data_IF_722620992493
#
_entry.id   IF_722620992493
#
_cell.length_a   1.000
_cell.length_b   1.000
_cell.length_c   1.000
_cell.angle_alpha   90.00
_cell.angle_beta   90.00
_cell.angle_gamma   90.00
#
_symmetry.space_group_name_H-M   'P 1'
#
loop_
_entity.id
_entity.type
_entity.pdbx_description
1 polymer ?
#
# COMPACT_ATOMS: atom_id res chain seq x y z
N UNK A 1 -14.91 -5.63 -26.74
CA UNK A 1 -14.45 -4.13 -26.30
C UNK A 1 -15.42 -3.86 -25.24
N UNK A 2 -15.54 -3.33 -24.19
CA UNK A 2 -16.29 -3.12 -23.35
C UNK A 2 -16.66 -1.25 -23.26
N UNK A 3 -17.27 -0.89 -23.23
CA UNK A 3 -17.53 0.72 -23.08
C UNK A 3 -17.76 0.73 -21.93
N UNK A 4 -17.17 1.48 -21.33
CA UNK A 4 -17.22 1.75 -19.81
C UNK A 4 -17.40 3.19 -19.51
N UNK A 5 -18.89 3.57 -18.85
CA UNK A 5 -18.71 5.31 -18.78
C UNK A 5 -17.69 5.77 -17.53
N UNK A 6 -16.86 6.88 -17.48
CA UNK A 6 -16.29 7.27 -17.21
C UNK A 6 -15.78 8.54 -16.51
N UNK A 7 -16.29 8.86 -14.88
CA UNK A 7 -16.37 10.11 -14.09
C UNK A 7 -15.03 10.87 -14.09
N UNK A 8 -14.78 12.03 -14.61
CA UNK A 8 -13.56 12.50 -14.56
C UNK A 8 -14.01 13.41 -13.15
N UNK A 9 -13.31 13.58 -11.88
CA UNK A 9 -13.22 14.55 -10.84
C UNK A 9 -12.43 15.28 -11.05
N UNK A 10 -13.07 16.49 -11.58
CA UNK A 10 -11.50 17.70 -11.84
C UNK A 10 -11.71 18.39 -10.09
N UNK A 11 -10.83 19.34 -10.24
CA UNK A 11 -11.03 20.46 -8.95
C UNK A 11 -11.93 21.46 -8.62
N UNK A 12 -12.52 21.90 -9.60
CA UNK A 12 -13.73 21.84 -9.70
C UNK A 12 -15.35 21.58 -9.43
N UNK A 13 -15.07 20.29 -9.12
CA UNK A 13 -15.93 18.76 -8.97
C UNK A 13 -16.68 19.21 -7.38
N UNK A 14 -17.75 19.42 -7.13
CA UNK A 14 -18.01 19.20 -6.06
C UNK A 14 -17.56 18.45 -4.87
N UNK A 15 -17.41 17.15 -5.45
CA UNK A 15 -16.92 15.97 -4.50
C UNK A 15 -15.10 16.23 -4.40
N UNK A 16 -14.31 16.96 -5.19
CA UNK A 16 -12.77 17.21 -5.33
C UNK A 16 -12.18 16.90 -3.66
N UNK A 17 -12.72 17.66 -3.26
CA UNK A 17 -12.25 18.59 -1.31
C UNK A 17 -12.10 17.04 -0.87
N UNK A 18 -13.45 16.16 -1.10
CA UNK A 18 -13.77 15.27 -0.05
C UNK A 18 -12.37 14.00 -1.15
N UNK A 19 -12.53 13.92 -1.73
CA UNK A 19 -11.62 13.32 -2.65
C UNK A 19 -10.20 13.44 -1.96
N UNK A 20 -9.84 14.36 -1.96
CA UNK A 20 -8.14 15.10 -1.84
C UNK A 20 -7.85 14.31 -0.25
N UNK A 21 -9.07 15.04 0.81
CA UNK A 21 -8.80 14.97 2.12
C UNK A 21 -8.70 13.48 2.26
N UNK A 22 -9.27 12.27 1.52
CA UNK A 22 -9.44 10.72 1.86
C UNK A 22 -7.94 10.29 0.89
N UNK A 23 -7.55 10.54 0.09
CA UNK A 23 -5.97 10.71 -0.33
C UNK A 23 -5.04 10.73 0.48
N UNK A 24 -5.11 12.20 0.91
CA UNK A 24 -4.04 12.13 2.02
C UNK A 24 -4.02 11.40 3.11
N UNK A 25 -5.19 11.34 4.17
CA UNK A 25 -5.50 10.51 4.71
C UNK A 25 -5.08 8.94 4.68
N UNK A 26 -5.06 8.56 3.23
CA UNK A 26 -4.97 7.28 2.66
C UNK A 26 -3.06 6.83 2.52
N UNK A 27 -2.79 8.06 2.16
CA UNK A 27 -1.27 8.39 2.05
C UNK A 27 -0.47 7.81 3.52
N UNK A 28 -1.53 9.14 4.38
CA UNK A 28 -0.63 8.50 5.66
C UNK A 28 -0.74 6.92 6.48
N UNK A 29 -1.77 6.81 6.58
CA UNK A 29 -1.77 5.14 6.78
C UNK A 29 -0.93 4.42 5.91
N UNK A 30 -0.88 4.58 4.54
CA UNK A 30 -0.01 3.80 3.94
C UNK A 30 1.41 3.83 4.39
N UNK A 31 2.09 5.40 4.51
CA UNK A 31 3.19 5.67 5.35
C UNK A 31 3.94 4.88 6.71
N UNK A 32 2.70 5.15 7.12
CA UNK A 32 2.88 4.13 8.78
C UNK A 32 3.04 2.90 8.81
N UNK A 33 1.95 2.18 8.00
CA UNK A 33 2.19 0.90 7.73
C UNK A 33 3.75 0.17 7.02
N UNK A 34 4.02 0.70 5.88
CA UNK A 34 5.25 1.05 5.38
C UNK A 34 5.96 0.99 6.03
N UNK A 35 6.82 2.54 7.59
CA UNK A 35 7.38 2.39 8.27
C UNK A 35 7.41 1.42 9.02
N UNK A 36 6.71 0.57 9.44
CA UNK A 36 6.85 -0.56 9.96
C UNK A 36 7.26 -1.87 9.62
N UNK A 37 6.59 -1.96 8.04
CA UNK A 37 7.31 -2.97 7.32
C UNK A 37 8.98 -2.70 7.03
N UNK A 38 9.45 -1.46 6.43
CA UNK A 38 10.62 -1.26 6.63
C UNK A 38 11.81 -1.41 7.66
N UNK A 39 11.32 -1.31 8.97
CA UNK A 39 11.96 -1.10 10.02
C UNK A 39 12.54 -2.72 10.32
N UNK A 40 11.00 -3.68 10.39
CA UNK A 40 11.21 -5.03 10.26
C UNK A 40 11.98 -5.71 9.19
N UNK A 41 12.42 -5.50 7.77
CA UNK A 41 12.82 -5.73 6.63
C UNK A 41 14.10 -5.32 6.94
N UNK A 42 15.30 -4.12 7.54
CA UNK A 42 16.43 -3.76 7.83
C UNK A 42 16.75 -4.76 8.84
N UNK A 43 15.68 -5.31 9.96
CA UNK A 43 16.25 -6.66 11.05
C UNK A 43 16.40 -7.77 10.55
N UNK A 44 15.72 -7.97 9.89
CA UNK A 44 15.37 -9.56 9.89
C UNK A 44 15.17 -10.65 8.34
N UNK A 45 15.32 -9.08 6.97
CA UNK A 45 15.04 -9.25 5.59
C UNK A 45 13.61 -9.67 5.28
N UNK A 46 13.03 -9.59 5.68
CA UNK A 46 11.37 -10.35 5.72
C UNK A 46 10.04 -9.40 5.90
N UNK A 47 9.31 -9.24 4.93
CA UNK A 47 8.02 -8.29 5.13
C UNK A 47 7.04 -8.76 6.64
N UNK A 48 6.33 -8.15 6.86
CA UNK A 48 5.32 -8.14 8.07
C UNK A 48 3.99 -8.39 7.29
N UNK A 49 3.13 -9.29 7.59
CA UNK A 49 2.14 -10.24 7.23
C UNK A 49 0.67 -8.92 7.24
N UNK A 50 -0.21 -9.31 7.02
CA UNK A 50 -1.25 -8.51 7.65
C UNK A 50 -2.08 -8.00 8.45
N UNK A 51 -1.85 -9.13 9.31
CA UNK A 51 -2.24 -9.42 11.13
C UNK A 51 -1.24 -8.54 11.65
N UNK A 52 0.02 -8.99 11.38
CA UNK A 52 1.17 -8.15 12.45
C UNK A 52 1.22 -6.59 12.02
N UNK A 53 0.58 -6.20 10.81
CA UNK A 53 0.83 -4.68 10.41
C UNK A 53 -0.87 -4.02 10.65
N UNK A 54 -1.71 -4.86 10.82
CA UNK A 54 -2.78 -4.11 11.34
C UNK A 54 -2.71 -4.02 13.00
N UNK A 55 -2.10 -4.85 13.81
CA UNK A 55 -1.85 -4.58 15.08
C UNK A 55 -0.94 -3.11 15.29
N UNK A 56 0.16 -3.28 14.53
CA UNK A 56 0.50 -2.14 14.75
C UNK A 56 0.11 -0.82 14.50
N UNK A 57 -0.55 -0.67 13.68
CA UNK A 57 -1.11 0.40 13.18
C UNK A 57 -2.60 0.68 13.82
N UNK A 58 -4.02 -0.38 14.39
CA UNK A 58 -4.62 -0.21 14.88
C UNK A 58 -5.14 1.04 15.44
N UNK A 59 -4.36 0.94 16.61
CA UNK A 59 -4.63 2.18 17.61
C UNK A 59 -3.74 3.30 17.28
N UNK A 60 -3.82 3.69 15.93
CA UNK A 60 -3.13 5.12 15.53
C UNK A 60 -4.08 5.93 14.99
N UNK A 61 -3.60 7.45 14.95
CA UNK A 61 -4.45 8.20 14.21
C UNK A 61 -4.56 8.04 12.96
N UNK A 62 -3.48 7.55 12.30
CA UNK A 62 -3.33 7.74 10.43
C UNK A 62 -4.62 6.47 10.44
N UNK A 63 -4.70 5.23 11.42
CA UNK A 63 -5.71 4.13 10.66
C UNK A 63 -7.26 4.08 11.20
N UNK A 64 -7.35 5.23 12.32
CA UNK A 64 -8.64 5.66 13.15
C UNK A 64 -9.07 6.85 11.94
N UNK A 65 -8.26 7.31 11.53
CA UNK A 65 -8.71 8.49 10.54
C UNK A 65 -9.68 7.93 9.11
N UNK A 66 -9.81 7.10 8.96
CA UNK A 66 -10.69 6.33 7.94
C UNK A 66 -11.39 5.05 8.38
N UNK A 67 -12.54 4.77 8.11
CA UNK A 67 -13.30 3.91 8.24
C UNK A 67 -12.68 2.43 7.83
N UNK A 68 -13.23 1.33 9.22
CA UNK A 68 -12.11 0.56 9.29
C UNK A 68 -11.71 -0.39 7.94
N UNK A 69 -12.84 -0.36 7.50
CA UNK A 69 -12.90 -1.24 6.56
C UNK A 69 -11.77 -0.79 5.13
N UNK A 70 -11.84 0.64 4.76
CA UNK A 70 -10.75 1.19 4.10
C UNK A 70 -9.55 1.14 4.03
N UNK A 71 -9.47 1.44 5.82
CA UNK A 71 -7.87 1.35 6.35
C UNK A 71 -7.28 -0.27 6.37
N UNK A 72 -7.84 -1.26 6.49
CA UNK A 72 -7.51 -2.80 6.39
C UNK A 72 -7.67 -2.86 4.69
N UNK A 73 -8.57 -2.44 3.36
CA UNK A 73 -7.99 -2.40 2.21
C UNK A 73 -6.70 -1.36 2.28
N UNK A 74 -6.11 -0.55 2.44
CA UNK A 74 -5.18 -0.08 2.24
C UNK A 74 -3.77 -0.76 2.70
N UNK A 75 -3.96 -1.43 3.78
CA UNK A 75 -3.02 -2.20 4.37
C UNK A 75 -2.39 -3.77 3.71
N UNK A 76 -3.87 -4.17 2.92
CA UNK A 76 -3.99 -5.39 2.19
C UNK A 76 -3.04 -4.93 1.06
N UNK A 77 -3.30 -3.74 0.22
CA UNK A 77 -2.44 -3.19 -0.88
C UNK A 77 -1.14 -3.18 -1.04
N UNK A 78 -0.38 -2.62 0.72
CA UNK A 78 0.84 -2.42 1.18
C UNK A 78 1.48 -3.84 1.23
N UNK A 79 0.74 -5.00 1.50
CA UNK A 79 1.13 -6.26 1.91
C UNK A 79 1.41 -6.90 0.35
N UNK A 80 0.29 -6.40 -0.51
CA UNK A 80 0.67 -7.05 -1.69
C UNK A 80 1.93 -6.13 -2.73
N UNK A 81 1.71 -5.15 -1.93
CA UNK A 81 3.34 -4.12 -2.91
C UNK A 81 4.42 -4.38 -2.18
N UNK A 82 4.56 -5.33 -0.85
CA UNK A 82 5.70 -5.98 -0.87
C UNK A 82 5.94 -7.33 -1.40
N UNK A 83 4.95 -8.07 -1.23
CA UNK A 83 5.01 -9.21 -2.31
C UNK A 83 5.52 -9.46 -3.57
N UNK A 84 4.75 -8.15 -4.33
CA UNK A 84 5.23 -7.65 -5.66
C UNK A 84 6.76 -7.73 -5.74
N UNK A 85 7.65 -6.75 -4.84
CA UNK A 85 9.02 -6.40 -4.38
C UNK A 85 9.69 -7.51 -4.28
N UNK A 86 9.11 -8.70 -3.37
CA UNK A 86 10.38 -9.74 -2.92
C UNK A 86 9.82 -10.86 -4.65
N UNK A 87 9.18 -10.75 -5.39
CA UNK A 87 8.60 -11.49 -6.30
C UNK A 87 9.83 -11.17 -7.34
N UNK A 88 9.64 -9.44 -7.48
CA UNK A 88 10.98 -8.78 -8.25
C UNK A 88 12.10 -8.86 -8.65
N UNK A 89 12.70 -8.78 -7.45
CA UNK A 89 13.93 -9.70 -6.89
C UNK A 89 14.23 -10.77 -7.20
N UNK A 90 13.26 -12.13 -7.00
CA UNK A 90 13.54 -13.17 -7.03
C UNK A 90 13.45 -13.69 -8.72
N UNK A 91 12.97 -12.86 -9.53
CA UNK A 91 13.05 -12.82 -10.87
C UNK A 91 13.99 -12.22 -11.55
N UNK A 92 14.52 -11.13 -11.09
CA UNK A 92 15.60 -10.38 -11.68
C UNK A 92 17.00 -11.40 -10.98
N UNK A 93 17.32 -11.93 -9.72
CA UNK A 93 18.32 -13.21 -9.69
C UNK A 93 18.71 -14.33 -10.65
N UNK A 94 17.20 -14.52 -10.73
CA UNK A 94 17.56 -15.53 -11.92
C UNK A 94 17.56 -15.51 -13.30
N UNK A 95 17.67 -14.14 -13.44
CA UNK A 95 17.47 -13.42 -14.99
C UNK A 95 18.95 -13.13 -15.29
N UNK A 96 19.71 -12.34 -14.18
CA UNK A 96 20.91 -12.23 -14.37
C UNK A 96 21.93 -13.09 -14.23
N UNK A 97 21.57 -14.71 -13.84
CA UNK A 97 22.41 -15.72 -13.64
C UNK A 97 22.54 -16.22 -15.00
N UNK A 98 21.49 -15.99 -16.06
CA UNK A 98 20.93 -16.26 -17.36
C UNK A 98 22.09 -15.38 -18.67
N UNK A 99 22.37 -14.32 -18.12
CA UNK A 99 22.93 -13.06 -18.84
C UNK A 99 24.57 -13.14 -19.06
N UNK A 100 25.04 -14.14 -17.61
CA UNK A 100 26.49 -14.48 -17.49
C UNK A 100 27.05 -15.77 -18.35
N UNK A 101 26.47 -16.36 -19.35
CA UNK A 101 27.01 -17.55 -19.99
C UNK A 101 27.01 -17.20 -21.29
#
# INVERSE_FOLDING_TARGET
>A
MIVVDRHIIRRTHQYWRVCDELAFKSKNLYNLANYHCRQHFFTTGKSLDLTKLYHATKDRDAYRALPTKVSKQIIKCLVATWRGYFQAIKEWSRTSTKVSR
#
